data_IF_108583132473
#
_entry.id   IF_108583132473
#
_cell.length_a   1.000
_cell.length_b   1.000
_cell.length_c   1.000
_cell.angle_alpha   90.00
_cell.angle_beta   90.00
_cell.angle_gamma   90.00
#
_symmetry.space_group_name_H-M   'P 1'
#
loop_
_entity.id
_entity.type
_entity.pdbx_description
1 polymer ?
#
# COMPACT_ATOMS: atom_id res chain seq x y z
N UNK A 1 -9.10 -10.18 13.06
CA UNK A 1 -7.64 -10.81 12.65
C UNK A 1 -7.04 -9.75 11.84
N UNK A 2 -5.65 -9.35 11.88
CA UNK A 2 -4.89 -8.58 10.61
C UNK A 2 -4.46 -9.39 9.53
N UNK A 3 -4.46 -8.52 8.24
CA UNK A 3 -3.45 -8.90 7.22
C UNK A 3 -2.73 -7.84 7.18
N UNK A 4 -1.33 -8.27 6.43
CA UNK A 4 -0.33 -7.50 6.63
C UNK A 4 0.20 -7.72 5.22
N UNK A 5 0.42 -6.96 3.95
CA UNK A 5 1.32 -7.46 2.85
C UNK A 5 2.35 -5.88 2.54
N UNK A 6 3.26 -6.51 2.43
CA UNK A 6 4.76 -5.90 1.90
C UNK A 6 4.44 -6.33 0.58
N UNK A 7 6.43 -4.96 -0.11
CA UNK A 7 6.27 -4.97 -1.35
C UNK A 7 7.86 -4.04 -1.64
N UNK A 8 8.47 -5.03 -2.29
CA UNK A 8 9.94 -4.28 -2.27
C UNK A 8 10.04 -3.43 -3.01
N UNK A 9 10.25 -1.96 -3.23
CA UNK A 9 10.31 -0.79 -4.34
C UNK A 9 11.41 -0.14 -3.56
N UNK A 10 11.78 0.11 -4.98
CA UNK A 10 13.22 0.83 -4.93
C UNK A 10 13.23 2.02 -5.20
N UNK A 11 12.70 3.03 -4.66
CA UNK A 11 12.19 4.63 -5.04
C UNK A 11 13.44 5.69 -5.62
N UNK A 12 13.59 5.52 -7.19
CA UNK A 12 15.00 6.45 -7.99
C UNK A 12 14.46 7.68 -7.92
N UNK A 13 13.30 8.36 -7.36
CA UNK A 13 13.29 9.94 -7.32
C UNK A 13 13.06 9.66 -5.92
N UNK A 14 13.62 10.71 -4.83
CA UNK A 14 13.04 11.42 -3.45
C UNK A 14 11.46 11.70 -3.41
N UNK A 15 11.31 12.70 -4.42
CA UNK A 15 9.60 12.70 -4.88
C UNK A 15 8.81 11.56 -4.73
N UNK A 16 9.07 10.49 -5.52
CA UNK A 16 8.53 9.33 -5.63
C UNK A 16 7.32 9.11 -4.33
N UNK A 17 6.30 8.49 -4.39
CA UNK A 17 5.07 8.24 -3.27
C UNK A 17 4.80 6.88 -4.06
N UNK A 18 4.52 6.29 -2.80
CA UNK A 18 4.16 4.87 -2.84
C UNK A 18 2.66 4.96 -2.45
N UNK A 19 1.68 4.05 -3.37
CA UNK A 19 0.05 3.71 -3.48
C UNK A 19 -0.08 2.34 -3.65
N UNK A 20 -0.80 2.39 -2.37
CA UNK A 20 -1.40 0.86 -2.28
C UNK A 20 -3.19 1.18 -3.50
N UNK A 21 -3.42 -0.27 -3.86
CA UNK A 21 -5.05 -0.30 -4.16
C UNK A 21 -5.36 -1.51 -4.24
N UNK A 22 -6.75 -1.22 -4.13
CA UNK A 22 -7.80 -2.47 -3.44
C UNK A 22 -8.55 -3.16 -4.84
N UNK A 23 -9.23 -4.00 -5.62
CA UNK A 23 -9.18 -4.17 -7.00
C UNK A 23 -9.84 -2.45 -7.90
N UNK A 24 -8.42 -2.08 -7.88
CA UNK A 24 -8.09 -0.56 -8.83
C UNK A 24 -8.66 0.71 -8.27
N UNK A 25 -9.03 0.61 -7.10
CA UNK A 25 -9.48 2.03 -6.02
C UNK A 25 -8.46 1.84 -5.30
N UNK A 26 -7.69 3.13 -5.10
CA UNK A 26 -6.69 3.75 -4.65
C UNK A 26 -7.19 3.63 -2.97
N UNK A 27 -6.12 3.01 -2.01
CA UNK A 27 -6.44 3.32 -0.33
C UNK A 27 -5.84 4.43 -0.07
N UNK A 28 -6.51 5.22 0.57
CA UNK A 28 -5.83 5.86 1.66
C UNK A 28 -5.65 5.56 3.19
N UNK A 29 -4.55 6.47 3.87
CA UNK A 29 -4.91 5.99 5.20
C UNK A 29 -5.84 6.19 5.86
N UNK A 30 -6.26 5.42 6.71
CA UNK A 30 -7.44 5.86 7.75
C UNK A 30 -7.16 4.60 9.02
N UNK A 31 -8.71 4.18 9.84
CA UNK A 31 -8.58 3.52 10.80
C UNK A 31 -8.37 1.63 10.49
N UNK A 32 -9.02 1.49 8.88
CA UNK A 32 -8.56 0.49 8.60
C UNK A 32 -7.24 -0.12 8.16
N UNK A 33 -6.94 1.40 7.01
CA UNK A 33 -5.77 1.08 6.27
C UNK A 33 -4.37 1.90 7.13
N UNK A 34 -3.49 1.11 7.39
CA UNK A 34 -2.39 2.27 8.15
C UNK A 34 -1.23 1.49 6.96
N UNK A 35 -0.05 2.12 6.60
CA UNK A 35 0.72 2.01 6.05
C UNK A 35 2.36 2.64 6.26
N UNK A 36 3.02 1.87 5.68
CA UNK A 36 4.54 2.76 6.53
C UNK A 36 5.58 2.48 4.97
N UNK A 37 6.84 3.32 5.00
CA UNK A 37 7.76 2.75 3.75
C UNK A 37 8.75 3.05 4.35
N UNK A 38 9.71 1.74 5.02
CA UNK A 38 11.06 1.93 5.87
C UNK A 38 11.86 0.96 4.79
N UNK A 39 13.71 0.96 4.54
CA UNK A 39 14.33 0.44 4.12
C UNK A 39 13.50 -0.30 2.61
N UNK A 40 13.59 0.45 1.96
CA UNK A 40 12.88 -0.07 0.37
C UNK A 40 11.72 -0.87 0.95
N UNK A 41 10.76 -1.29 1.62
CA UNK A 41 10.09 -1.80 1.70
C UNK A 41 8.82 -1.31 2.24
N UNK A 42 7.73 -0.88 1.46
CA UNK A 42 6.10 -0.72 1.48
C UNK A 42 5.47 -1.76 2.48
N UNK A 43 4.31 -1.36 3.28
CA UNK A 43 3.58 -1.96 3.93
C UNK A 43 2.21 -1.60 3.97
N UNK A 44 1.82 -2.40 4.07
CA UNK A 44 -0.24 -2.14 4.00
C UNK A 44 -0.68 -3.38 4.80
N UNK A 45 -0.49 -2.89 6.63
CA UNK A 45 -1.43 -3.21 7.24
C UNK A 45 -2.93 -2.95 7.41
N UNK A 46 -3.71 -4.27 7.38
CA UNK A 46 -5.33 -3.66 7.45
C UNK A 46 -6.09 -4.66 8.30
N UNK A 47 -6.42 -3.51 9.38
CA UNK A 47 -6.85 -3.97 10.48
C UNK A 47 -7.91 -4.56 10.90
N UNK A 48 -8.71 -5.41 11.58
CA UNK A 48 -9.68 -6.27 11.91
C UNK A 48 -10.61 -6.69 10.32
N UNK A 49 -9.67 -7.50 9.53
CA UNK A 49 -9.87 -8.30 8.38
C UNK A 49 -11.49 -8.98 8.64
N UNK A 50 -12.21 -8.80 7.31
CA UNK A 50 -13.69 -9.30 7.15
C UNK A 50 -13.49 -9.68 5.68
N UNK A 51 -14.54 -10.17 5.23
CA UNK A 51 -15.28 -11.02 4.02
C UNK A 51 -15.30 -9.65 2.78
N UNK A 52 -15.10 -8.43 3.48
CA UNK A 52 -15.41 -7.45 2.26
C UNK A 52 -14.11 -7.28 2.45
N UNK A 53 -12.68 -7.33 3.00
CA UNK A 53 -11.45 -7.30 2.39
C UNK A 53 -10.93 -8.02 1.90
N UNK A 54 -11.69 -9.32 1.35
CA UNK A 54 -10.82 -9.83 0.15
C UNK A 54 -11.27 -8.96 -1.53
N UNK A 55 -9.79 -9.54 -1.95
CA UNK A 55 -9.84 -8.68 -3.12
C UNK A 55 -8.06 -8.78 -3.48
N UNK A 56 -7.66 -7.83 -4.81
CA UNK A 56 -6.68 -7.98 -5.32
C UNK A 56 -6.34 -6.51 -4.60
N UNK A 57 -4.51 -6.53 -3.97
CA UNK A 57 -4.05 -5.58 -3.66
C UNK A 57 -2.74 -5.62 -4.39
N UNK A 58 -2.52 -4.16 -4.77
CA UNK A 58 -1.58 -3.47 -5.87
C UNK A 58 -1.00 -2.82 -5.53
N UNK A 59 0.94 -2.46 -5.14
CA UNK A 59 1.60 -1.62 -4.59
C UNK A 59 2.26 -0.49 -5.85
N UNK A 60 2.12 0.65 -5.87
CA UNK A 60 2.82 1.12 -6.70
C UNK A 60 4.04 2.39 -6.73
N UNK A 61 4.94 2.47 -7.23
CA UNK A 61 5.95 3.58 -6.90
C UNK A 61 5.38 4.39 -7.95
N UNK A 62 4.99 5.79 -7.80
CA UNK A 62 4.49 6.52 -8.59
C UNK A 62 5.43 8.04 -8.32
N UNK A 63 6.52 8.17 -9.55
CA UNK A 63 7.42 9.31 -9.86
C UNK A 63 6.45 10.86 -9.98
N UNK A 64 7.13 11.60 -10.21
CA UNK A 64 5.91 12.89 -11.18
C UNK A 64 5.71 13.11 -12.09
N UNK A 65 6.62 11.94 -12.90
CA UNK A 65 6.91 12.44 -14.15
C UNK A 65 5.70 11.08 -15.02
N UNK A 66 4.93 10.21 -14.36
CA UNK A 66 4.12 9.09 -14.84
C UNK A 66 5.06 7.93 -14.81
#
# INVERSE_FOLDING_TARGET
ENAVFDCELKLGDPKSAIHWYKDAKEIYKNKKYTMTFEDDIAELTIVNTGPNDSGKYRCEAVNKLG
#
